data_IF_029282716002
#
_entry.id   IF_029282716002
#
_cell.length_a   1.000
_cell.length_b   1.000
_cell.length_c   1.000
_cell.angle_alpha   90.00
_cell.angle_beta   90.00
_cell.angle_gamma   90.00
#
_symmetry.space_group_name_H-M   'P 1'
#
loop_
_entity.id
_entity.type
_entity.pdbx_description
1 polymer ?
#
# COMPACT_ATOMS: atom_id res chain seq x y z
N UNK A 1 -17.40 -10.71 -16.98
CA UNK A 1 -16.10 -11.25 -17.43
C UNK A 1 -15.48 -12.24 -15.86
N UNK A 2 -14.98 -13.41 -16.18
CA UNK A 2 -13.92 -14.02 -15.36
C UNK A 2 -12.31 -13.55 -14.72
N UNK A 3 -12.92 -13.20 -13.70
CA UNK A 3 -11.31 -12.41 -13.61
C UNK A 3 -10.28 -12.98 -12.50
N UNK A 4 -9.18 -13.10 -12.18
CA UNK A 4 -8.30 -13.29 -11.71
C UNK A 4 -8.39 -12.52 -10.93
N UNK A 5 -7.92 -11.85 -9.16
CA UNK A 5 -7.63 -10.80 -8.75
C UNK A 5 -6.54 -11.57 -7.46
N UNK A 6 -5.50 -11.46 -8.45
CA UNK A 6 -3.79 -11.71 -7.68
C UNK A 6 -3.40 -10.53 -6.70
N UNK A 7 -3.26 -10.51 -5.45
CA UNK A 7 -3.16 -9.55 -4.20
C UNK A 7 -1.91 -10.17 -3.13
N UNK A 8 -0.61 -9.18 -3.39
CA UNK A 8 0.21 -9.59 -2.15
C UNK A 8 0.49 -9.19 -1.23
N UNK A 9 0.07 -10.21 -0.18
CA UNK A 9 0.29 -10.28 1.22
C UNK A 9 1.13 -9.49 2.29
N UNK A 10 2.59 -8.69 1.92
CA UNK A 10 3.25 -8.38 2.58
C UNK A 10 2.97 -7.25 2.88
N UNK A 11 1.81 -6.89 3.89
CA UNK A 11 1.05 -5.45 4.60
C UNK A 11 -0.41 -5.49 4.09
N UNK A 12 -0.73 -5.49 5.58
CA UNK A 12 -2.56 -5.25 4.42
C UNK A 12 -3.07 -4.03 4.25
N UNK A 13 -2.40 -2.74 3.49
CA UNK A 13 -2.64 -1.64 2.68
C UNK A 13 -2.66 -2.54 0.90
N UNK A 14 -2.57 -3.54 0.29
CA UNK A 14 -2.47 -4.10 -0.77
C UNK A 14 -3.73 -4.79 -0.30
N UNK A 15 -4.24 -5.50 0.41
CA UNK A 15 -5.34 -6.47 0.26
C UNK A 15 -6.42 -5.06 0.93
N UNK A 16 -6.55 -4.56 1.82
CA UNK A 16 -7.27 -3.04 1.71
C UNK A 16 -7.64 -2.33 0.90
N UNK A 17 -6.64 -1.90 0.20
CA UNK A 17 -7.02 -1.47 -1.44
C UNK A 17 -7.54 -2.48 -2.29
N UNK A 18 -7.22 -3.80 -2.27
CA UNK A 18 -7.58 -4.79 -3.49
C UNK A 18 -9.19 -4.57 -3.22
N UNK A 19 -9.86 -5.03 -1.62
CA UNK A 19 -11.18 -4.91 -1.56
C UNK A 19 -12.23 -4.27 -2.68
N UNK A 20 -11.74 -2.66 -2.53
CA UNK A 20 -12.41 -1.73 -3.68
C UNK A 20 -12.15 -1.76 -4.91
N UNK A 21 -11.80 -2.00 -5.38
CA UNK A 21 -11.58 -3.11 -6.73
C UNK A 21 -12.35 -4.13 -7.28
N UNK A 22 -12.12 -4.74 -6.33
CA UNK A 22 -12.66 -6.27 -6.18
C UNK A 22 -14.26 -6.16 -6.40
N UNK A 23 -14.58 -5.45 -4.87
CA UNK A 23 -15.99 -4.67 -4.91
C UNK A 23 -16.64 -3.90 -6.29
N UNK A 24 -15.91 -3.58 -6.36
CA UNK A 24 -16.18 -2.63 -8.01
C UNK A 24 -16.78 -3.30 -9.34
N UNK A 25 -15.76 -4.30 -9.22
CA UNK A 25 -16.04 -5.12 -10.78
C UNK A 25 -16.77 -6.40 -10.33
N UNK A 26 -17.19 -6.63 -8.92
CA UNK A 26 -18.36 -7.40 -8.71
C UNK A 26 -19.73 -6.40 -8.73
N UNK A 27 -19.71 -5.42 -8.53
CA UNK A 27 -20.67 -4.11 -8.86
C UNK A 27 -21.24 -4.12 -10.35
N UNK A 28 -20.02 -4.35 -11.14
CA UNK A 28 -20.27 -4.40 -12.24
C UNK A 28 -20.55 -5.39 -13.36
N UNK A 29 -21.02 -6.41 -12.33
CA UNK A 29 -21.27 -7.88 -13.06
C UNK A 29 -20.25 -8.76 -13.60
N UNK A 30 -18.66 -8.15 -13.44
CA UNK A 30 -17.84 -9.45 -13.12
C UNK A 30 -17.93 -10.31 -11.90
N UNK A 31 -17.40 -11.74 -12.38
CA UNK A 31 -16.96 -12.95 -11.27
C UNK A 31 -15.85 -12.52 -11.15
N UNK A 32 -15.06 -12.58 -9.90
CA UNK A 32 -13.72 -12.60 -9.67
C UNK A 32 -13.36 -13.93 -8.65
N UNK A 33 -12.36 -14.49 -9.24
CA UNK A 33 -11.70 -15.58 -7.96
C UNK A 33 -10.29 -14.51 -7.92
N UNK A 34 -9.90 -14.82 -6.17
CA UNK A 34 -8.90 -14.13 -5.74
C UNK A 34 -7.94 -14.89 -5.03
N UNK A 35 -6.70 -14.69 -5.51
CA UNK A 35 -5.26 -15.02 -5.33
C UNK A 35 -4.88 -14.20 -4.34
N UNK A 36 -4.29 -14.31 -2.80
CA UNK A 36 -4.05 -13.72 -2.12
C UNK A 36 -2.95 -14.58 -1.38
N UNK A 37 -2.04 -13.90 -1.06
CA UNK A 37 -0.86 -14.24 -1.06
C UNK A 37 -0.23 -13.62 0.70
N UNK A 38 0.26 -14.21 1.40
CA UNK A 38 0.78 -14.07 3.06
C UNK A 38 -0.15 -14.14 3.97
N UNK A 39 -0.22 -14.11 5.30
CA UNK A 39 -0.81 -14.96 6.23
C UNK A 39 -2.17 -14.02 6.79
N UNK A 40 -2.70 -12.56 6.78
CA UNK A 40 -3.52 -11.99 6.96
C UNK A 40 -4.37 -11.59 5.35
N UNK A 41 -3.97 -11.18 4.78
CA UNK A 41 -4.52 -11.19 3.54
C UNK A 41 -5.63 -11.74 2.93
N UNK A 42 -5.23 -13.05 2.77
CA UNK A 42 -6.63 -13.84 2.36
C UNK A 42 -7.86 -13.76 3.22
N UNK A 43 -7.87 -14.10 4.98
CA UNK A 43 -8.53 -13.68 5.78
C UNK A 43 -9.58 -12.25 5.84
N UNK A 44 -8.68 -11.32 5.53
CA UNK A 44 -9.50 -9.80 5.32
C UNK A 44 -10.06 -9.72 3.98
N UNK A 45 -9.75 -10.59 3.03
CA UNK A 45 -10.83 -10.61 1.79
C UNK A 45 -12.08 -11.17 1.93
N UNK A 46 -11.50 -12.00 2.06
CA UNK A 46 -12.39 -13.25 2.85
C UNK A 46 -14.26 -12.40 3.27
N UNK A 47 -13.52 -12.01 4.92
CA UNK A 47 -14.11 -11.15 5.82
C UNK A 47 -14.80 -9.92 4.85
N UNK A 48 -14.16 -9.51 4.13
CA UNK A 48 -14.54 -8.03 3.28
C UNK A 48 -15.57 -8.34 2.45
N UNK A 49 -15.13 -9.33 1.58
CA UNK A 49 -15.80 -9.64 0.44
C UNK A 49 -17.07 -10.45 0.62
N UNK A 50 -17.44 -11.26 2.19
CA UNK A 50 -18.59 -11.40 2.57
C UNK A 50 -19.08 -12.92 1.74
N UNK A 51 -18.10 -13.68 0.97
CA UNK A 51 -18.65 -14.52 0.09
C UNK A 51 -18.94 -14.02 -1.45
N UNK A 52 -18.57 -12.95 -1.89
CA UNK A 52 -19.22 -12.49 -3.01
C UNK A 52 -18.11 -12.90 -4.39
N UNK A 53 -16.75 -12.92 -3.67
CA UNK A 53 -16.04 -13.59 -4.40
C UNK A 53 -14.66 -14.55 -4.20
N UNK A 54 -14.58 -15.40 -4.52
CA UNK A 54 -14.10 -16.65 -3.94
C UNK A 54 -12.56 -16.10 -3.51
N UNK A 55 -12.06 -16.07 -2.28
CA UNK A 55 -10.78 -16.27 -1.83
C UNK A 55 -9.70 -17.22 -1.70
N UNK A 56 -8.71 -17.49 -2.37
CA UNK A 56 -7.64 -18.54 -2.43
C UNK A 56 -6.72 -17.88 -1.34
N UNK A 57 -5.74 -18.69 -0.48
CA UNK A 57 -4.58 -18.50 -0.51
C UNK A 57 -3.40 -19.22 -1.21
N UNK A 58 -2.66 -18.72 -1.41
CA UNK A 58 -1.72 -19.02 -2.22
C UNK A 58 -0.46 -18.32 -1.69
N UNK A 59 0.53 -19.41 -1.63
CA UNK A 59 2.30 -18.63 -2.18
C UNK A 59 2.79 -17.72 -2.91
N UNK A 60 3.07 -16.86 -1.96
CA UNK A 60 4.11 -15.91 -2.97
C UNK A 60 4.96 -16.12 -2.50
N UNK A 61 5.94 -14.85 -3.54
CA UNK A 61 7.33 -14.80 -3.60
C UNK A 61 7.72 -14.41 -2.12
N UNK A 62 8.34 -15.13 -1.16
CA UNK A 62 9.20 -14.15 -0.03
C UNK A 62 10.02 -13.82 -0.49
N UNK A 63 10.22 -11.92 0.48
CA UNK A 63 11.12 -11.25 0.62
C UNK A 63 11.57 -11.18 1.97
N UNK A 64 12.69 -11.61 1.95
CA UNK A 64 13.51 -12.24 3.24
C UNK A 64 14.16 -10.51 3.95
N UNK A 65 13.47 -9.89 4.93
CA UNK A 65 14.63 -8.59 5.15
C UNK A 65 15.08 -9.11 6.62
N UNK A 66 16.47 -8.83 6.61
CA UNK A 66 17.32 -8.55 7.78
C UNK A 66 17.95 -7.39 8.50
N UNK A 67 17.61 -6.83 9.37
CA UNK A 67 17.92 -5.57 10.21
C UNK A 67 17.51 -4.37 8.95
N UNK A 68 15.79 -4.20 8.44
CA UNK A 68 15.45 -3.43 7.64
C UNK A 68 16.25 -3.48 6.24
N UNK A 69 17.02 -4.17 5.94
CA UNK A 69 17.38 -4.47 4.37
C UNK A 69 17.17 -5.83 3.83
N UNK A 70 16.98 -5.84 2.55
CA UNK A 70 16.39 -6.70 1.72
C UNK A 70 17.61 -7.70 1.66
N UNK A 71 17.87 -9.01 2.16
CA UNK A 71 18.33 -10.10 2.17
C UNK A 71 18.35 -10.79 0.91
N UNK A 72 18.65 -10.84 -0.23
CA UNK A 72 18.87 -11.22 -1.37
C UNK A 72 18.90 -13.06 -1.31
N UNK A 73 20.21 -13.43 -0.75
CA UNK A 73 20.39 -14.76 -0.64
C UNK A 73 19.31 -15.19 0.61
N UNK A 74 19.19 -14.79 1.09
CA UNK A 74 17.73 -15.23 2.25
C UNK A 74 16.55 -15.43 1.64
N UNK A 75 16.42 -14.71 0.84
CA UNK A 75 15.25 -14.62 -0.23
C UNK A 75 15.11 -15.82 -1.01
N UNK A 76 16.79 -15.97 -1.85
CA UNK A 76 16.50 -17.46 -2.52
C UNK A 76 16.16 -18.94 -1.91
N UNK A 77 16.63 -18.85 -0.40
CA UNK A 77 16.90 -19.93 -0.20
C UNK A 77 15.81 -20.06 0.87
N UNK A 78 14.53 -19.48 1.23
CA UNK A 78 13.52 -19.45 2.11
C UNK A 78 12.33 -19.61 0.72
N UNK A 79 12.66 -19.16 -0.25
CA UNK A 79 12.26 -19.93 -1.72
C UNK A 79 12.13 -20.75 -2.35
N UNK A 80 13.57 -21.45 -2.56
CA UNK A 80 13.89 -22.84 -2.43
C UNK A 80 13.80 -23.90 -1.85
N UNK A 81 13.59 -23.65 -0.34
CA UNK A 81 13.30 -24.47 0.89
C UNK A 81 11.64 -24.56 1.19
N UNK A 82 11.48 -23.72 0.01
CA UNK A 82 9.38 -23.93 0.42
C UNK A 82 9.10 -24.55 -1.05
N UNK A 83 9.84 -24.29 -2.27
CA UNK A 83 9.34 -24.65 -3.37
C UNK A 83 8.40 -25.82 -3.63
N UNK A 84 8.10 -26.97 -3.50
CA UNK A 84 7.50 -28.07 -2.90
C UNK A 84 5.79 -28.03 -2.77
N UNK A 85 6.46 -27.56 -1.61
CA UNK A 85 4.93 -27.20 -0.84
C UNK A 85 4.17 -26.33 -1.61
N UNK A 86 4.90 -25.25 -1.97
CA UNK A 86 4.02 -24.43 -2.81
C UNK A 86 3.22 -24.57 -4.05
N UNK A 87 4.58 -25.28 -4.27
CA UNK A 87 3.66 -25.76 -6.12
C UNK A 87 2.69 -26.50 -6.11
N UNK A 88 2.44 -27.18 -4.81
CA UNK A 88 0.69 -28.17 -5.08
C UNK A 88 -0.16 -27.03 -4.64
N UNK A 89 -0.03 -26.05 -3.89
CA UNK A 89 -0.90 -25.36 -3.47
C UNK A 89 -1.33 -23.67 -4.30
N UNK A 90 -0.32 -23.82 -5.30
CA UNK A 90 -0.60 -22.36 -6.20
C UNK A 90 -1.38 -23.44 -7.40
N UNK A 91 -0.65 -24.89 -7.34
CA UNK A 91 -1.26 -25.56 -9.06
C UNK A 91 -2.71 -25.99 -8.74
N UNK A 92 -3.16 -26.03 -7.31
CA UNK A 92 -4.49 -26.19 -7.28
C UNK A 92 -5.02 -24.76 -7.12
N UNK A 93 -5.02 -23.69 -7.52
CA UNK A 93 -5.49 -22.82 -7.26
C UNK A 93 -5.31 -22.24 -8.64
N UNK A 94 -4.22 -22.50 -9.87
CA UNK A 94 -4.05 -22.15 -11.05
C UNK A 94 -4.84 -23.31 -12.06
N UNK A 95 -5.08 -24.93 -11.46
CA UNK A 95 -6.05 -24.92 -12.05
C UNK A 95 -7.40 -24.91 -11.72
N UNK A 96 -7.85 -24.81 -10.70
CA UNK A 96 -9.00 -24.03 -10.53
C UNK A 96 -9.30 -22.89 -11.35
N UNK A 97 -8.69 -21.91 -11.90
CA UNK A 97 -8.46 -20.95 -12.45
C UNK A 97 -8.95 -20.99 -14.10
N UNK A 98 -7.98 -21.62 -14.66
CA UNK A 98 -8.35 -22.88 -15.49
C UNK A 98 -9.67 -23.68 -16.00
N UNK A 99 -10.18 -24.04 -15.25
CA UNK A 99 -11.21 -25.26 -14.73
C UNK A 99 -12.53 -24.18 -15.29
N UNK A 100 -12.60 -22.95 -14.18
CA UNK A 100 -13.36 -21.86 -13.99
C UNK A 100 -13.44 -21.11 -15.33
N UNK A 101 -12.49 -21.33 -16.02
CA UNK A 101 -12.65 -20.14 -17.34
C UNK A 101 -11.73 -18.87 -17.11
N UNK A 102 -10.90 -18.54 -16.82
CA UNK A 102 -10.26 -16.81 -16.37
C UNK A 102 -10.51 -16.88 -17.92
N UNK A 103 -10.78 -15.31 -17.74
CA UNK A 103 -10.04 -14.67 -19.18
C UNK A 103 -9.61 -12.99 -19.16
N UNK A 104 -9.68 -13.10 -17.56
CA UNK A 104 -8.59 -11.96 -17.64
C UNK A 104 -7.60 -11.90 -16.08
N UNK A 105 -6.64 -11.21 -16.23
CA UNK A 105 -6.08 -11.11 -14.54
C UNK A 105 -5.69 -9.93 -14.26
N UNK A 106 -6.26 -9.59 -13.40
CA UNK A 106 -5.68 -7.89 -12.20
C UNK A 106 -4.84 -8.49 -11.22
N UNK A 107 -3.36 -8.07 -11.71
CA UNK A 107 -2.32 -8.10 -10.60
C UNK A 107 -2.32 -6.86 -9.34
N UNK A 108 -2.57 -7.09 -7.98
CA UNK A 108 -2.10 -6.02 -6.84
C UNK A 108 -0.85 -6.56 -6.42
N UNK A 109 0.36 -6.09 -7.29
CA UNK A 109 1.63 -6.48 -7.16
C UNK A 109 2.33 -8.09 -6.64
N UNK A 110 1.30 -8.74 -7.39
CA UNK A 110 1.46 -10.13 -7.12
C UNK A 110 1.59 -10.75 -8.49
N UNK A 111 2.67 -11.70 -8.29
CA UNK A 111 3.64 -12.39 -9.39
C UNK A 111 2.96 -13.29 -9.87
N UNK A 112 2.45 -14.19 -8.90
CA UNK A 112 2.11 -16.24 -9.35
C UNK A 112 0.75 -15.66 -10.52
N UNK A 113 -0.16 -14.67 -10.26
CA UNK A 113 -1.22 -14.36 -11.06
C UNK A 113 -0.37 -14.01 -12.36
N UNK A 114 0.20 -12.76 -12.43
CA UNK A 114 0.87 -12.24 -13.53
C UNK A 114 1.67 -13.34 -14.25
N UNK A 115 2.71 -14.34 -13.81
CA UNK A 115 2.98 -15.25 -14.56
C UNK A 115 1.87 -16.31 -15.04
N UNK A 116 0.83 -16.75 -14.56
CA UNK A 116 -0.07 -17.06 -15.01
C UNK A 116 -1.04 -17.00 -16.15
N UNK A 117 -0.89 -15.29 -16.14
CA UNK A 117 -1.89 -14.51 -17.07
C UNK A 117 -0.51 -14.69 -17.98
N UNK A 118 0.36 -14.89 -18.05
CA UNK A 118 1.64 -14.64 -19.14
C UNK A 118 1.92 -16.33 -20.14
N UNK A 119 1.36 -17.79 -18.79
CA UNK A 119 1.39 -18.61 -19.44
C UNK A 119 0.20 -19.11 -20.17
N UNK A 120 -0.89 -18.79 -19.82
CA UNK A 120 -2.13 -19.09 -20.82
C UNK A 120 -2.66 -17.99 -21.69
N UNK A 121 -1.39 -17.12 -22.00
CA UNK A 121 -1.84 -15.64 -22.90
C UNK A 121 -2.97 -14.74 -22.61
N UNK A 122 -3.20 -14.83 -20.99
CA UNK A 122 -4.46 -14.01 -20.36
C UNK A 122 -4.24 -12.86 -20.54
N UNK A 123 -5.12 -11.71 -20.75
CA UNK A 123 -4.52 -10.03 -20.81
C UNK A 123 -4.66 -9.88 -19.11
N UNK A 124 -2.92 -8.99 -19.04
CA UNK A 124 -3.09 -8.42 -17.85
C UNK A 124 -3.18 -7.33 -17.26
N UNK A 125 -3.57 -6.85 -15.96
CA UNK A 125 -4.04 -5.59 -15.80
C UNK A 125 -2.76 -5.43 -14.36
N UNK A 126 -1.52 -4.49 -14.09
CA UNK A 126 -1.05 -4.02 -13.05
C UNK A 126 -1.60 -3.00 -12.72
N UNK A 127 -1.78 -3.38 -10.88
CA UNK A 127 -3.00 -2.15 -10.21
C UNK A 127 -2.08 -1.96 -9.00
N UNK A 128 -1.26 -1.12 -8.85
CA UNK A 128 -0.38 -0.65 -7.54
C UNK A 128 0.14 0.60 -7.62
N UNK A 129 0.88 1.04 -6.07
CA UNK A 129 1.64 2.13 -5.92
C UNK A 129 3.42 1.62 -6.11
N UNK A 130 3.77 0.81 -6.02
CA UNK A 130 5.00 0.06 -6.24
C UNK A 130 5.80 0.36 -7.30
N UNK A 131 5.13 0.16 -8.57
CA UNK A 131 5.07 0.73 -9.81
C UNK A 131 5.74 2.10 -10.26
N UNK A 132 4.78 3.07 -8.95
CA UNK A 132 6.14 4.29 -9.41
C UNK A 132 7.57 4.38 -9.43
N UNK A 133 7.81 3.99 -8.72
CA UNK A 133 9.17 3.73 -8.33
C UNK A 133 10.26 3.32 -10.12
N UNK A 134 9.26 3.10 -11.14
CA UNK A 134 10.00 2.18 -11.84
C UNK A 134 8.94 2.92 -13.57
N UNK A 135 7.94 3.56 -12.91
CA UNK A 135 6.93 3.71 -14.18
C UNK A 135 6.85 5.95 -13.99
N UNK A 136 6.87 6.18 -12.96
CA UNK A 136 7.17 7.68 -13.05
C UNK A 136 8.58 8.43 -13.08
N UNK A 137 8.27 9.42 -13.68
CA UNK A 137 9.68 10.77 -13.38
C UNK A 137 9.69 11.01 -12.24
N UNK A 138 10.64 10.96 -11.03
CA UNK A 138 11.01 11.69 -10.00
C UNK A 138 11.94 12.90 -9.97
N UNK A 139 12.52 13.30 -11.41
CA UNK A 139 13.16 13.85 -11.66
C UNK A 139 12.94 15.45 -10.30
N UNK A 140 11.49 15.87 -9.76
CA UNK A 140 11.27 16.92 -9.76
C UNK A 140 11.96 16.93 -7.94
N UNK A 141 12.22 15.52 -7.73
CA UNK A 141 12.67 14.95 -6.02
C UNK A 141 14.11 14.59 -6.46
N UNK A 142 15.09 15.38 -7.52
CA UNK A 142 16.02 15.08 -7.64
C UNK A 142 16.45 13.31 -7.89
N UNK A 143 15.41 12.35 -8.41
CA UNK A 143 15.60 11.13 -9.31
C UNK A 143 15.49 10.08 -8.06
N UNK A 144 15.79 9.21 -8.42
CA UNK A 144 15.70 8.00 -7.26
C UNK A 144 16.91 7.27 -7.20
N UNK A 145 17.95 7.42 -7.49
CA UNK A 145 19.23 7.02 -7.85
C UNK A 145 19.78 6.90 -6.44
N UNK A 146 19.77 8.14 -5.55
CA UNK A 146 19.96 7.65 -4.17
C UNK A 146 19.61 7.46 -3.13
N UNK A 147 18.25 6.55 -3.46
CA UNK A 147 17.30 6.05 -2.26
C UNK A 147 17.97 4.75 -2.01
N UNK A 148 18.34 4.57 -0.51
CA UNK A 148 18.64 3.34 0.31
C UNK A 148 18.09 1.97 -0.70
N UNK A 149 18.30 0.80 -1.14
CA UNK A 149 17.94 -0.25 -1.83
C UNK A 149 17.49 -0.03 -3.48
N UNK A 150 16.83 1.19 -3.57
CA UNK A 150 16.44 1.33 -4.88
C UNK A 150 16.79 0.27 -6.22
N UNK A 151 17.99 -0.33 -6.40
CA UNK A 151 18.36 -1.23 -7.49
C UNK A 151 17.67 -2.18 -7.65
N UNK A 152 17.57 -2.75 -6.20
CA UNK A 152 16.93 -4.34 -5.80
C UNK A 152 15.68 -3.62 -5.53
N UNK A 153 14.67 -3.04 -5.25
CA UNK A 153 13.75 -2.82 -5.32
C UNK A 153 13.12 -2.42 -6.54
N UNK A 154 13.86 -1.75 -7.68
CA UNK A 154 13.02 -1.88 -9.31
C UNK A 154 13.19 -2.97 -9.96
N UNK A 155 14.35 -3.51 -9.49
CA UNK A 155 14.28 -5.30 -10.02
C UNK A 155 13.39 -5.69 -9.32
N UNK A 156 12.90 -6.13 -8.24
CA UNK A 156 11.88 -6.62 -7.79
C UNK A 156 10.48 -6.37 -8.27
N UNK A 157 9.92 -5.01 -8.58
CA UNK A 157 9.05 -4.49 -8.90
C UNK A 157 9.18 -4.66 -10.95
N UNK A 158 9.86 -4.80 -11.39
CA UNK A 158 9.70 -5.12 -12.53
C UNK A 158 9.48 -6.67 -12.67
N UNK A 159 9.84 -7.62 -11.61
CA UNK A 159 9.75 -8.69 -11.46
C UNK A 159 8.33 -9.41 -11.25
N UNK A 160 7.96 -8.44 -10.74
CA UNK A 160 6.51 -8.86 -10.00
C UNK A 160 5.01 -8.89 -10.89
N UNK A 161 5.40 -8.06 -12.01
CA UNK A 161 4.04 -8.13 -12.67
C UNK A 161 4.83 -8.06 -14.20
N UNK A 162 5.54 -8.77 -14.82
CA UNK A 162 6.21 -8.77 -16.16
C UNK A 162 5.65 -8.97 -17.32
N UNK A 163 5.50 -7.78 -18.14
CA UNK A 163 4.61 -7.54 -18.95
C UNK A 163 3.33 -7.83 -19.39
N UNK A 164 2.98 -6.87 -18.19
CA UNK A 164 1.48 -6.29 -18.02
C UNK A 164 0.76 -5.55 -19.46
N UNK A 165 0.17 -5.78 -19.91
CA UNK A 165 -0.66 -5.05 -20.56
C UNK A 165 -0.65 -3.60 -20.65
N UNK A 166 -0.95 -3.39 -19.45
CA UNK A 166 -1.30 -1.92 -19.08
C UNK A 166 -0.75 -1.96 -17.51
N UNK A 167 -0.72 -0.64 -16.85
CA UNK A 167 -0.29 -0.30 -15.50
C UNK A 167 -1.61 1.03 -15.08
N UNK A 168 -2.02 0.77 -14.25
CA UNK A 168 -2.92 1.80 -13.27
C UNK A 168 -2.08 1.99 -11.61
N UNK A 169 -1.08 3.15 -12.03
CA UNK A 169 -0.39 3.14 -10.89
C UNK A 169 -0.91 4.00 -10.18
N UNK A 170 -0.72 3.81 -8.40
CA UNK A 170 -1.81 4.96 -8.12
C UNK A 170 -0.82 5.83 -7.18
N UNK A 171 -0.77 6.96 -7.13
CA UNK A 171 0.17 7.70 -6.79
C UNK A 171 -0.74 9.05 -6.35
N UNK A 172 -0.18 9.35 -4.67
CA UNK A 172 -0.44 11.26 -3.51
C UNK A 172 0.20 12.04 -4.43
N UNK A 173 1.13 11.97 -5.36
CA UNK A 173 2.06 13.02 -6.24
C UNK A 173 2.12 12.92 -7.65
N UNK A 174 2.27 14.70 -8.18
CA UNK A 174 1.89 14.64 -9.41
C UNK A 174 3.29 14.34 -10.43
N UNK A 175 3.74 12.56 -10.39
CA UNK A 175 4.92 12.27 -11.03
C UNK A 175 4.70 12.17 -12.63
N UNK A 176 4.94 12.78 -13.63
CA UNK A 176 4.66 12.29 -15.21
C UNK A 176 4.94 11.00 -15.43
N UNK A 177 4.80 10.11 -16.07
CA UNK A 177 4.42 9.16 -16.44
C UNK A 177 5.95 8.75 -17.45
N UNK A 178 6.70 7.94 -17.46
CA UNK A 178 8.06 7.91 -18.15
C UNK A 178 7.86 6.52 -19.20
N UNK A 179 7.23 6.11 -18.81
CA UNK A 179 7.06 4.14 -19.52
C UNK A 179 5.41 4.33 -20.37
N UNK A 180 5.09 3.51 -21.48
CA UNK A 180 4.11 3.51 -21.99
C UNK A 180 3.02 2.72 -21.54
N UNK A 181 2.16 2.38 -21.43
CA UNK A 181 1.11 1.98 -21.13
C UNK A 181 0.69 2.32 -19.49
N UNK A 182 0.57 3.33 -19.07
CA UNK A 182 0.73 3.61 -17.85
C UNK A 182 -0.38 4.79 -17.76
N UNK A 183 -1.01 4.38 -16.83
CA UNK A 183 -2.35 5.44 -15.95
C UNK A 183 -1.80 5.67 -14.93
N UNK A 184 -1.93 6.90 -14.62
CA UNK A 184 -1.76 7.33 -13.24
C UNK A 184 -2.96 7.86 -12.45
N UNK A 185 -3.28 7.71 -11.21
CA UNK A 185 -4.46 7.41 -10.85
C UNK A 185 -4.32 7.96 -9.06
N UNK A 186 -5.25 8.85 -7.98
CA UNK A 186 -5.14 8.99 -6.96
C UNK A 186 -5.03 8.09 -6.16
N UNK A 187 -4.96 7.80 -4.98
CA UNK A 187 -4.59 6.37 -4.00
C UNK A 187 -5.88 6.04 -4.01
N UNK A 188 -6.23 4.65 -4.00
CA UNK A 188 -7.32 4.05 -3.49
C UNK A 188 -7.67 4.09 -2.45
N UNK A 189 -8.78 4.43 -1.59
CA UNK A 189 -8.96 4.46 -0.17
C UNK A 189 -9.93 3.86 0.29
N UNK A 190 -9.83 3.54 1.34
CA UNK A 190 -11.15 2.96 2.10
C UNK A 190 -12.24 3.42 1.93
N UNK A 191 -13.53 3.46 1.91
CA UNK A 191 -15.02 4.24 2.01
C UNK A 191 -14.90 4.74 3.09
N UNK A 192 -14.69 4.34 4.48
CA UNK A 192 -14.88 4.76 5.75
C UNK A 192 -13.93 6.41 5.35
N UNK A 193 -12.50 6.25 4.90
CA UNK A 193 -12.04 7.23 4.68
C UNK A 193 -12.85 8.63 3.86
N UNK A 194 -12.68 7.85 2.85
CA UNK A 194 -13.69 9.06 1.69
C UNK A 194 -14.51 9.74 2.73
N UNK A 195 -15.49 8.74 3.42
CA UNK A 195 -16.62 9.74 3.82
C UNK A 195 -16.55 10.25 5.31
N UNK A 196 -15.18 9.99 5.55
CA UNK A 196 -14.63 10.88 7.15
C UNK A 196 -14.37 12.79 6.92
N UNK A 197 -14.69 13.64 7.96
CA UNK A 197 -14.87 14.63 7.84
C UNK A 197 -13.27 14.85 8.98
N UNK A 198 -12.83 15.78 8.51
CA UNK A 198 -11.87 16.37 9.22
C UNK A 198 -12.04 17.29 10.32
N UNK A 199 -11.64 16.95 11.61
CA UNK A 199 -12.36 17.51 12.77
C UNK A 199 -10.99 17.55 13.84
N UNK A 200 -9.93 18.83 13.45
CA UNK A 200 -8.65 18.97 14.07
C UNK A 200 -9.13 18.70 15.73
N UNK A 201 -8.02 17.75 16.41
CA UNK A 201 -8.28 17.76 17.90
C UNK A 201 -6.57 18.52 18.18
N UNK A 202 -6.33 18.16 19.71
CA UNK A 202 -4.85 18.22 20.24
C UNK A 202 -4.16 17.03 20.02
N UNK A 203 -4.62 16.01 19.61
CA UNK A 203 -3.73 14.90 19.99
C UNK A 203 -3.11 14.65 18.57
N UNK A 204 -2.07 13.21 18.78
CA UNK A 204 -1.30 12.83 17.70
C UNK A 204 -1.21 11.74 17.62
N UNK A 205 -1.68 10.97 16.72
CA UNK A 205 -1.69 9.29 16.49
C UNK A 205 0.02 8.85 16.28
N UNK A 206 0.30 8.37 16.38
CA UNK A 206 1.41 7.43 16.26
C UNK A 206 1.23 5.78 15.77
N UNK A 207 1.69 5.70 14.96
CA UNK A 207 1.42 4.01 13.96
C UNK A 207 3.03 3.69 13.80
N UNK A 208 3.17 2.16 13.86
CA UNK A 208 4.36 1.51 13.82
C UNK A 208 4.32 0.02 14.08
N UNK A 209 4.25 -0.70 13.03
CA UNK A 209 4.59 -2.14 12.85
C UNK A 209 5.87 -2.71 13.25
N UNK A 210 6.97 -1.92 13.39
CA UNK A 210 8.10 -2.60 13.94
C UNK A 210 8.42 -1.20 14.72
N UNK A 211 9.87 -0.89 15.43
CA UNK A 211 10.35 -0.57 15.86
C UNK A 211 9.68 0.06 17.13
N UNK A 212 8.71 -0.57 17.69
CA UNK A 212 7.62 0.28 18.73
C UNK A 212 8.36 1.09 19.83
N UNK A 213 9.22 0.16 20.49
CA UNK A 213 9.52 0.57 22.00
C UNK A 213 10.54 2.05 21.28
N UNK A 214 11.43 1.82 20.94
CA UNK A 214 12.40 3.44 20.21
C UNK A 214 11.19 4.63 19.66
N UNK A 215 10.49 3.99 19.49
CA UNK A 215 9.20 5.29 19.52
C UNK A 215 8.23 5.61 20.33
N UNK A 216 7.86 4.86 21.39
CA UNK A 216 7.62 4.85 22.71
C UNK A 216 8.50 5.72 23.74
N UNK A 217 9.45 5.43 23.66
CA UNK A 217 10.73 6.10 24.48
C UNK A 217 10.69 7.91 23.87
N UNK A 218 11.01 7.69 22.70
CA UNK A 218 10.80 9.42 22.16
C UNK A 218 9.58 9.76 22.56
N UNK A 219 8.55 9.39 22.22
CA UNK A 219 7.15 9.90 22.96
C UNK A 219 7.02 10.43 24.25
N UNK A 220 7.98 9.52 24.95
CA UNK A 220 8.05 9.93 26.74
C UNK A 220 8.66 11.07 26.93
N UNK A 221 9.19 11.58 26.27
CA UNK A 221 10.24 12.79 26.27
C UNK A 221 9.54 14.12 25.73
N UNK A 222 8.41 14.07 25.15
CA UNK A 222 7.31 15.02 24.55
C UNK A 222 5.97 15.04 25.27
N UNK A 223 6.06 15.18 26.87
CA UNK A 223 4.98 15.55 27.70
C UNK A 223 3.65 16.00 27.18
N UNK A 224 4.37 17.06 26.66
CA UNK A 224 3.47 18.60 26.21
C UNK A 224 2.13 17.93 25.12
N UNK A 225 2.10 16.89 24.50
CA UNK A 225 1.19 16.61 23.80
C UNK A 225 0.76 15.14 24.24
N UNK A 226 -0.73 15.19 24.19
CA UNK A 226 -1.50 13.58 24.12
C UNK A 226 -1.13 12.91 23.29
N UNK A 227 -1.05 11.84 23.01
CA UNK A 227 -0.65 10.52 21.87
C UNK A 227 -1.53 9.52 21.99
N UNK A 228 -2.06 8.75 21.21
CA UNK A 228 -3.32 7.67 20.74
C UNK A 228 -1.81 6.83 19.90
N UNK A 229 -1.02 5.59 20.67
CA UNK A 229 -0.45 4.69 19.91
C UNK A 229 -0.79 3.30 19.96
N UNK A 230 -0.68 3.23 18.31
CA UNK A 230 -1.39 1.89 17.48
C UNK A 230 0.43 1.01 17.31
N UNK A 231 -0.13 -0.44 17.28
CA UNK A 231 0.60 -1.09 17.15
C UNK A 231 1.97 -1.39 18.11
N UNK A 232 1.87 -1.47 19.56
CA UNK A 232 2.55 -1.49 20.47
C UNK A 232 1.94 -2.67 21.24
N UNK A 233 0.82 -3.59 20.75
CA UNK A 233 0.61 -4.90 21.09
C UNK A 233 0.12 -4.97 22.41
N UNK A 234 -0.14 -4.37 23.13
CA UNK A 234 -1.23 -3.64 24.29
C UNK A 234 -1.81 -2.43 24.31
N UNK A 235 -2.71 -2.62 25.07
CA UNK A 235 -3.37 -1.32 25.42
C UNK A 235 -3.10 -0.94 26.75
N UNK A 236 -3.41 0.30 27.02
CA UNK A 236 -3.19 1.11 28.54
C UNK A 236 -2.77 2.23 28.16
N UNK A 237 -2.31 3.18 29.44
CA UNK A 237 -2.43 4.37 29.63
C UNK A 237 -1.21 4.79 30.59
N UNK A 238 -0.21 5.46 29.44
CA UNK A 238 1.17 5.71 30.23
C UNK A 238 1.19 7.32 30.32
N UNK A 239 0.96 7.84 31.34
CA UNK A 239 0.87 9.57 30.84
C UNK A 239 0.02 9.79 29.99
N UNK A 240 0.43 10.78 29.89
CA UNK A 240 -0.01 11.37 28.04
C UNK A 240 0.19 10.46 26.82
N UNK A 241 0.00 8.93 27.14
CA UNK A 241 0.58 8.30 26.15
C UNK A 241 -0.54 7.15 26.46
N UNK A 242 -1.68 7.31 25.28
CA UNK A 242 -2.57 5.66 25.08
C UNK A 242 -2.45 5.19 24.10
N UNK A 243 -2.15 3.61 24.71
CA UNK A 243 -2.04 2.74 23.72
C UNK A 243 -3.25 2.00 23.50
N UNK A 244 -3.10 1.83 22.11
CA UNK A 244 -4.94 1.85 21.49
C UNK A 244 -4.89 0.10 20.81
N UNK A 245 -5.89 -0.68 21.14
CA UNK A 245 -5.79 -1.91 20.30
C UNK A 245 -6.35 -1.20 18.35
N UNK A 246 -5.99 -2.26 17.80
CA UNK A 246 -5.99 -1.47 16.59
C UNK A 246 -8.04 -2.03 16.34
N UNK A 247 -8.76 -1.08 15.77
CA UNK A 247 -9.72 -1.31 15.23
C UNK A 247 -10.23 -0.22 14.57
N UNK A 248 -10.14 -0.83 13.04
CA UNK A 248 -10.50 -0.04 12.16
C UNK A 248 -11.15 1.53 12.09
N UNK A 249 -12.57 0.97 12.63
CA UNK A 249 -13.53 2.77 12.54
C UNK A 249 -12.57 3.74 13.54
N UNK A 250 -12.24 3.00 14.60
CA UNK A 250 -11.74 4.18 15.62
C UNK A 250 -10.51 4.53 15.29
N UNK A 251 -9.38 3.81 14.51
CA UNK A 251 -8.33 3.97 13.83
C UNK A 251 -8.94 5.59 12.75
N UNK A 252 -9.31 5.48 11.86
CA UNK A 252 -9.81 6.44 11.22
C UNK A 252 -10.53 7.46 11.92
N UNK A 253 -10.83 7.29 12.84
CA UNK A 253 -11.44 8.44 13.47
C UNK A 253 -10.43 9.20 14.79
N UNK A 254 -9.67 8.55 15.40
CA UNK A 254 -8.37 8.77 16.05
C UNK A 254 -7.62 9.77 14.53
N UNK A 255 -7.27 9.23 13.42
CA UNK A 255 -6.36 10.30 12.49
C UNK A 255 -7.34 11.13 11.75
N UNK A 256 -9.15 11.17 11.66
CA UNK A 256 -9.79 12.01 11.50
C UNK A 256 -9.53 13.44 12.24
N UNK A 257 -9.25 12.91 13.53
CA UNK A 257 -8.90 14.14 14.34
C UNK A 257 -7.83 14.62 14.91
N UNK A 258 -6.80 13.89 14.60
CA UNK A 258 -5.31 14.10 15.07
C UNK A 258 -4.95 15.53 14.86
N UNK A 259 -3.94 15.95 15.46
CA UNK A 259 -3.30 17.15 14.93
C UNK A 259 -2.41 16.84 14.09
N UNK A 260 -1.84 15.85 13.90
CA UNK A 260 -0.63 14.99 13.33
C UNK A 260 -0.41 13.25 13.15
N UNK A 261 0.22 13.08 12.27
CA UNK A 261 0.44 11.49 12.67
C UNK A 261 1.60 11.12 12.33
N UNK A 262 2.45 10.41 13.08
CA UNK A 262 3.78 10.14 13.08
C UNK A 262 3.85 8.11 12.39
N UNK A 263 4.48 8.46 11.55
CA UNK A 263 4.68 6.94 11.14
C UNK A 263 5.53 6.54 10.27
N UNK A 264 5.86 5.30 9.82
CA UNK A 264 6.52 4.46 8.69
C UNK A 264 5.39 5.34 7.46
N UNK A 265 6.76 5.52 6.50
CA UNK A 265 6.40 5.89 5.02
C UNK A 265 5.30 4.87 4.28
N UNK A 266 4.30 3.98 4.86
CA UNK A 266 4.02 2.92 4.28
C UNK A 266 2.85 3.71 3.24
N UNK A 267 2.44 3.40 2.30
CA UNK A 267 1.59 4.76 1.19
C UNK A 267 0.41 4.36 1.86
N UNK A 268 -0.47 3.06 2.08
CA UNK A 268 -1.77 3.97 2.66
C UNK A 268 -2.09 4.41 4.07
N UNK A 269 -1.35 4.67 4.69
CA UNK A 269 -1.71 5.21 6.35
C UNK A 269 -1.01 6.29 5.61
N UNK A 270 -0.08 6.85 5.14
CA UNK A 270 0.37 8.12 4.26
C UNK A 270 -0.77 8.70 3.46
N UNK A 271 -1.30 8.00 2.62
CA UNK A 271 -2.70 8.42 1.68
C UNK A 271 -3.91 8.85 2.01
N UNK A 272 -4.13 8.01 3.61
CA UNK A 272 -5.21 8.52 4.27
C UNK A 272 -5.37 9.70 4.99
N UNK A 273 -3.65 9.67 5.87
CA UNK A 273 -3.79 11.08 6.29
C UNK A 273 -4.16 12.23 5.61
N UNK A 274 -3.44 12.34 4.39
CA UNK A 274 -3.15 13.47 3.44
C UNK A 274 -4.29 14.08 2.87
N UNK A 275 -5.17 12.59 2.80
CA UNK A 275 -6.68 13.01 2.11
C UNK A 275 -7.54 13.26 3.36
N UNK A 276 -7.10 12.95 4.68
CA UNK A 276 -7.98 13.61 5.53
C UNK A 276 -7.83 14.67 6.04
N UNK A 277 -6.21 15.72 5.39
CA UNK A 277 -5.42 16.74 6.05
C UNK A 277 -4.69 16.56 6.75
N UNK A 278 -4.34 15.79 7.31
CA UNK A 278 -3.30 15.57 8.96
C UNK A 278 -2.13 15.60 7.93
N UNK A 279 -1.20 16.54 8.71
CA UNK A 279 0.22 16.30 8.54
C UNK A 279 0.97 15.02 8.70
N UNK A 280 1.85 14.69 8.07
CA UNK A 280 2.78 13.64 8.54
C UNK A 280 4.51 13.81 9.08
N UNK A 281 4.59 13.21 9.50
CA UNK A 281 6.24 13.02 10.60
C UNK A 281 6.57 11.21 9.82
N UNK A 282 6.89 11.13 8.22
CA UNK A 282 7.38 10.26 8.03
C UNK A 282 8.52 9.42 8.02
N UNK A 283 8.84 8.50 8.34
CA UNK A 283 10.08 7.93 9.42
C UNK A 283 9.94 6.23 8.45
N UNK A 284 10.94 6.48 7.09
CA UNK A 284 11.17 4.90 6.33
C UNK A 284 11.93 3.83 6.90
N UNK A 285 11.36 2.71 6.74
CA UNK A 285 12.14 1.56 7.32
C UNK A 285 13.74 1.55 6.25
N UNK A 286 14.45 1.19 6.51
CA UNK A 286 15.86 1.30 6.28
C UNK A 286 16.03 0.51 4.49
N UNK A 287 16.61 0.77 3.81
CA UNK A 287 16.32 0.16 2.51
C UNK A 287 14.66 -0.19 1.85
N UNK A 288 13.69 0.58 2.29
CA UNK A 288 12.68 0.27 1.61
C UNK A 288 12.68 1.76 0.76
N UNK A 289 12.91 1.40 -0.48
CA UNK A 289 13.16 2.31 -1.90
C UNK A 289 11.24 3.06 -1.67
N UNK A 290 10.22 2.21 -1.25
CA UNK A 290 9.32 3.01 -1.88
C UNK A 290 9.06 3.92 -0.35
N UNK A 291 9.53 3.57 0.70
CA UNK A 291 8.80 4.59 1.47
C UNK A 291 10.01 5.88 1.85
N UNK A 292 11.24 5.71 1.31
CA UNK A 292 12.28 6.53 1.14
C UNK A 292 11.76 7.65 -0.06
N UNK A 293 11.21 7.05 -1.16
CA UNK A 293 10.50 8.16 -2.42
C UNK A 293 9.30 8.76 -1.89
N UNK A 294 8.47 7.78 -0.80
CA UNK A 294 6.93 8.68 -0.53
C UNK A 294 7.53 9.78 0.23
N UNK A 295 8.63 9.59 1.11
CA UNK A 295 9.21 10.64 2.36
C UNK A 295 9.95 11.48 1.31
N UNK A 296 10.42 11.44 0.47
CA UNK A 296 10.86 12.42 -0.55
C UNK A 296 9.35 13.62 -0.82
N UNK A 297 8.96 12.75 -1.59
CA UNK A 297 7.61 13.63 -2.29
C UNK A 297 6.50 14.05 -1.14
N UNK A 298 6.67 13.37 -0.20
CA UNK A 298 6.18 14.27 1.04
C UNK A 298 6.46 15.29 1.37
N UNK A 299 7.70 15.44 1.62
CA UNK A 299 8.56 16.77 2.02
C UNK A 299 8.50 17.91 0.93
N UNK A 300 9.03 17.26 -0.27
CA UNK A 300 8.82 18.10 -1.28
C UNK A 300 7.60 18.89 -1.49
N UNK A 301 6.37 18.36 -1.39
CA UNK A 301 4.93 19.04 -1.59
C UNK A 301 5.06 20.03 0.03
N UNK A 302 5.79 19.12 1.01
CA UNK A 302 5.44 20.17 1.95
C UNK A 302 4.30 19.77 2.76
N UNK A 303 3.80 18.62 2.76
CA UNK A 303 2.51 18.20 3.12
C UNK A 303 3.06 17.46 4.07
N UNK A 304 4.37 17.49 4.89
CA UNK A 304 4.72 16.45 6.20
C UNK A 304 6.39 17.04 6.11
N UNK A 305 6.98 16.03 7.31
CA UNK A 305 8.84 16.07 7.07
C UNK A 305 9.05 14.81 7.26
N UNK A 306 9.64 14.10 6.47
CA UNK A 306 10.86 13.32 6.62
C UNK A 306 11.99 12.93 7.70
N UNK A 307 12.00 11.77 8.05
CA UNK A 307 13.06 11.80 9.36
C UNK A 307 13.97 10.55 9.07
N UNK A 308 15.10 10.55 9.39
CA UNK A 308 15.89 9.03 9.29
C UNK A 308 15.69 8.55 10.56
N UNK A 309 15.31 8.75 11.73
CA UNK A 309 14.74 8.02 13.07
C UNK A 309 13.76 9.18 13.85
N UNK A 310 13.07 8.43 14.76
CA UNK A 310 12.30 9.74 15.79
C UNK A 310 13.16 9.71 16.84
N UNK A 311 13.10 10.63 17.31
CA UNK A 311 13.13 11.44 18.32
C UNK A 311 12.57 12.01 19.14
N UNK A 312 12.73 12.85 20.02
CA UNK A 312 11.92 13.93 20.53
C UNK A 312 12.27 15.62 20.02
N UNK A 313 13.30 15.75 19.75
CA UNK A 313 14.01 16.91 19.05
C UNK A 313 12.95 16.94 17.26
N UNK A 314 13.16 15.58 17.01
CA UNK A 314 12.44 15.56 15.57
C UNK A 314 10.88 16.53 15.98
N UNK A 315 10.54 15.22 16.86
CA UNK A 315 8.84 15.32 17.17
C UNK A 315 8.59 16.83 17.09
N UNK A 316 9.46 17.55 17.96
CA UNK A 316 9.09 18.74 18.21
C UNK A 316 9.13 19.51 17.09
N UNK A 317 10.09 19.50 16.19
CA UNK A 317 10.51 20.45 15.36
C UNK A 317 9.71 20.27 14.29
N UNK A 318 9.22 18.68 13.84
CA UNK A 318 8.43 18.68 13.09
C UNK A 318 6.38 19.53 13.85
N UNK A 319 6.05 19.35 14.91
CA UNK A 319 5.04 19.98 15.34
C UNK A 319 4.88 21.42 15.32
N UNK A 320 5.94 21.47 15.38
CA UNK A 320 6.50 23.29 15.48
C UNK A 320 6.24 23.90 13.71
N UNK A 321 6.02 23.16 12.91
CA UNK A 321 5.50 23.10 11.49
C UNK A 321 4.54 22.58 11.05
N UNK A 322 3.80 21.69 12.21
CA UNK A 322 2.26 21.48 11.66
C UNK A 322 1.38 22.15 10.86
N UNK A 323 1.22 23.47 11.28
CA UNK A 323 0.27 24.24 10.86
C UNK A 323 0.64 24.69 9.13
N UNK A 324 1.96 25.21 9.13
CA UNK A 324 2.28 24.86 7.53
C UNK A 324 2.16 23.92 6.67
N UNK A 325 2.57 22.87 7.35
CA UNK A 325 1.95 21.86 6.50
C UNK A 325 0.62 21.58 6.31
N UNK A 326 -0.68 21.59 7.27
CA UNK A 326 -1.81 21.43 7.29
C UNK A 326 -2.50 22.61 6.20
N UNK A 327 -1.65 23.64 6.18
CA UNK A 327 -2.21 24.61 5.16
C UNK A 327 -1.67 23.96 3.54
N UNK A 328 -0.75 23.47 3.72
CA UNK A 328 0.05 23.18 1.93
C UNK A 328 -0.77 21.87 2.05
N UNK A 329 -1.35 20.95 2.96
CA UNK A 329 -2.58 19.73 2.43
C UNK A 329 -3.67 20.53 1.81
N UNK A 330 -4.07 22.36 2.20
CA UNK A 330 -5.38 22.67 1.59
C UNK A 330 -5.45 22.14 -0.04
N UNK A 331 -4.17 22.59 -0.95
CA UNK A 331 -4.16 22.30 -1.88
C UNK A 331 -4.02 20.72 -2.50
N UNK A 332 -3.68 19.73 -1.45
CA UNK A 332 -3.88 18.47 -1.67
C UNK A 332 -5.05 17.69 -2.72
N UNK A 333 -5.16 17.13 -3.78
CA UNK A 333 -5.80 16.70 -5.09
C UNK A 333 -6.63 15.77 -4.37
N UNK A 334 -8.18 16.37 -3.48
CA UNK A 334 -8.59 15.30 -2.47
C UNK A 334 -9.60 14.56 -3.93
N UNK A 335 -10.54 13.41 -3.53
CA UNK A 335 -11.03 13.18 -4.38
C UNK A 335 -11.69 11.76 -4.29
N UNK A 336 -12.30 10.70 -4.54
CA UNK A 336 -12.80 9.42 -4.76
C UNK A 336 -12.33 8.36 -5.59
N UNK A 337 -12.80 6.97 -5.89
CA UNK A 337 -11.56 6.02 -6.40
C UNK A 337 -12.34 6.06 -7.41
N UNK A 338 -13.02 6.42 -8.08
CA UNK A 338 -13.38 6.43 -9.61
C UNK A 338 -12.66 6.57 -10.02
N UNK A 339 -11.60 7.00 -10.73
CA UNK A 339 -10.82 7.53 -11.64
C UNK A 339 -9.63 6.15 -11.96
N UNK A 340 -9.71 5.82 -10.71
CA UNK A 340 -9.26 4.31 -10.70
C UNK A 340 -10.25 2.99 -11.02
N UNK A 341 -11.35 3.00 -11.04
CA UNK A 341 -12.43 2.15 -11.29
C UNK A 341 -12.51 2.56 -12.97
N UNK A 342 -12.68 3.97 -13.27
CA UNK A 342 -12.75 4.19 -15.08
C UNK A 342 -11.33 3.45 -15.52
N UNK A 343 -10.28 3.82 -15.24
CA UNK A 343 -8.92 3.01 -15.69
C UNK A 343 -8.70 1.14 -15.62
N UNK A 344 -9.42 0.60 -14.80
CA UNK A 344 -9.71 -0.37 -14.92
C UNK A 344 -11.00 -1.09 -15.40
N UNK A 345 -12.35 -0.30 -15.62
CA UNK A 345 -13.11 -0.57 -16.60
C UNK A 345 -12.93 -0.39 -18.00
N UNK A 346 -11.75 0.65 -18.50
CA UNK A 346 -11.31 1.42 -19.75
C UNK A 346 -10.58 0.18 -20.52
N UNK A 347 -9.77 -0.62 -19.67
CA UNK A 347 -9.13 -1.67 -19.59
C UNK A 347 -9.79 -2.78 -20.54
N UNK A 348 -10.89 -3.36 -19.33
CA UNK A 348 -11.38 -4.57 -19.57
C UNK A 348 -12.15 -4.48 -20.38
N UNK A 349 -12.58 -3.03 -21.07
CA UNK A 349 -13.34 -2.96 -21.88
C UNK A 349 -13.22 -3.09 -23.38
N UNK A 350 -12.03 -2.45 -23.19
CA UNK A 350 -11.29 -2.49 -24.85
C UNK A 350 -11.01 -4.25 -25.16
N UNK A 351 -11.30 -5.02 -23.90
CA UNK A 351 -11.05 -6.47 -24.21
C UNK A 351 -12.29 -7.43 -24.80
N UNK A 352 -13.20 -6.38 -24.27
CA UNK A 352 -14.59 -7.17 -24.70
C UNK A 352 -14.87 -6.99 -26.61
N UNK A 353 -14.29 -5.84 -26.97
CA UNK A 353 -14.68 -5.17 -28.24
C UNK A 353 -13.53 -5.50 -29.48
N UNK A 354 -12.20 -6.02 -28.71
CA UNK A 354 -11.39 -6.20 -29.69
C UNK A 354 -10.83 -7.96 -28.97
N UNK A 355 -11.69 -9.06 -29.54
CA UNK A 355 -10.82 -10.24 -29.26
C UNK A 355 -10.18 -10.56 -30.25
N UNK A 356 -8.81 -10.99 -29.64
CA UNK A 356 -7.31 -10.91 -30.43
C UNK A 356 -7.57 -11.51 -31.64
#
# INVERSE_FOLDING_TARGET
MKVVYGVVGEGMGHATRAVNVIQHLLGRGHQVLVAASGEGAPALLAARLGGAATVRPIEGLHLSWRAGRLSTRQSIRDNLALARARWRLNDEVLTEADDWGAEAVVSDFESLTAFYARSRDLPLLAVDNCQALVRLDHRAIGGTGGLPGVRGARAVTRARTPGADHYVVTSFFPAPTRRPRTTVVRPILRPEVLAATRAPGAHVVAYRSSLIDALLDALREVPEVPFKVYGAGRVGQEGHIELCAFDDARFIDDVRTARAVIGGAGFSLMTEALHLGVPMLAVPLAGQAEQHLNTRWLTHLGYGQGAASVDAPTIRAFLGRVDAYAAALEAYPRGDNQPAFDAVDHWLGRRRDDPA
#
